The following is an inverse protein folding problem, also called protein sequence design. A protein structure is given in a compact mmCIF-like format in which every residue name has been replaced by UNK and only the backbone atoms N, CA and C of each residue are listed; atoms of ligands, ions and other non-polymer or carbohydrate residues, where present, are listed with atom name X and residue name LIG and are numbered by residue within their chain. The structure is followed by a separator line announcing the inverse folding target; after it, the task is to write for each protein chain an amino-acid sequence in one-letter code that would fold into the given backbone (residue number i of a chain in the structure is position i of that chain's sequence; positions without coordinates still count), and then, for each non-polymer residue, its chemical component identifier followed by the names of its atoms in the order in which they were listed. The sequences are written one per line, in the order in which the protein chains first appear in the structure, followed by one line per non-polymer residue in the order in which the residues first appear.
data_IF_050500654163
#
_entry.id   IF_050500654163
#
_cell.length_a   1.000
_cell.length_b   1.000
_cell.length_c   1.000
_cell.angle_alpha   90.00
_cell.angle_beta   90.00
_cell.angle_gamma   90.00
#
_symmetry.space_group_name_H-M   'P 1'
#
loop_
_entity.id
_entity.type
_entity.pdbx_description
1 polymer ?
#
# COMPACT_ATOMS: atom_id res chain seq x y z
N UNK A 1 7.52 -19.43 19.63
CA UNK A 1 7.40 -17.91 19.65
C UNK A 1 6.39 -17.48 20.45
N UNK A 2 6.69 -16.52 21.68
CA UNK A 2 6.18 -16.19 22.55
C UNK A 2 4.45 -15.25 22.36
N UNK A 3 3.57 -15.84 21.50
CA UNK A 3 2.62 -14.86 21.19
C UNK A 3 1.88 -14.04 22.63
N UNK A 4 1.48 -13.03 21.92
CA UNK A 4 0.49 -11.89 22.99
C UNK A 4 1.65 -10.99 24.10
N UNK A 5 3.29 -11.06 23.30
CA UNK A 5 4.15 -9.76 23.76
C UNK A 5 4.02 -8.47 23.55
N UNK A 6 3.06 -8.27 21.95
CA UNK A 6 3.14 -7.10 21.58
C UNK A 6 1.01 -6.69 21.59
N UNK A 7 0.63 -5.72 22.11
CA UNK A 7 -0.55 -5.19 21.74
C UNK A 7 -0.61 -4.20 20.05
N UNK A 8 -1.37 -4.91 19.16
CA UNK A 8 -1.28 -4.44 17.81
C UNK A 8 -2.93 -3.69 17.92
N UNK A 9 -2.84 -2.29 17.73
CA UNK A 9 -3.91 -1.23 17.30
C UNK A 9 -4.11 -0.50 16.02
N UNK A 10 -5.05 -0.74 14.95
CA UNK A 10 -5.12 -0.30 13.74
C UNK A 10 -6.41 0.88 13.70
N UNK A 11 -6.53 1.58 13.04
CA UNK A 11 -7.03 2.44 12.52
C UNK A 11 -7.82 1.83 11.12
N UNK A 12 -9.03 1.73 12.10
CA UNK A 12 -10.31 1.48 11.11
C UNK A 12 -11.01 2.39 9.65
N UNK A 13 -10.54 3.21 9.84
CA UNK A 13 -10.98 4.75 8.99
C UNK A 13 -10.92 4.35 7.44
N UNK A 14 -12.07 4.30 6.95
CA UNK A 14 -12.10 3.90 5.26
C UNK A 14 -11.75 5.00 4.89
N UNK A 15 -12.00 6.33 5.27
CA UNK A 15 -11.30 7.35 4.48
C UNK A 15 -10.05 7.85 4.75
N UNK A 16 -8.84 7.32 4.46
CA UNK A 16 -7.42 7.75 4.49
C UNK A 16 -7.40 9.07 4.81
N UNK A 17 -7.52 10.08 3.40
CA UNK A 17 -7.66 11.24 3.44
C UNK A 17 -7.76 12.39 5.14
N UNK A 18 -9.05 11.73 5.81
CA UNK A 18 -9.57 12.29 6.85
C UNK A 18 -9.07 12.29 7.69
N UNK A 19 -8.52 11.03 7.96
CA UNK A 19 -8.07 10.45 9.09
C UNK A 19 -6.41 11.80 9.85
N UNK A 20 -6.89 11.93 11.08
CA UNK A 20 -6.42 12.66 11.77
C UNK A 20 -5.85 11.95 13.19
N UNK A 21 -4.70 13.16 13.54
CA UNK A 21 -3.93 12.62 14.80
C UNK A 21 -5.35 11.82 15.82
N UNK A 22 -6.69 12.82 15.90
CA UNK A 22 -7.61 12.11 17.03
C UNK A 22 -8.40 10.89 16.63
N UNK A 23 -8.31 10.61 15.26
CA UNK A 23 -9.24 9.42 14.67
C UNK A 23 -8.01 7.88 15.07
N UNK A 24 -6.15 8.11 15.04
CA UNK A 24 -5.56 7.17 15.10
C UNK A 24 -5.86 6.92 17.28
N UNK A 25 -5.41 7.66 17.64
CA UNK A 25 -5.98 8.04 19.14
C UNK A 25 -6.64 7.52 19.30
N UNK A 26 -8.29 7.74 18.92
CA UNK A 26 -9.28 7.18 19.54
C UNK A 26 -9.58 5.49 18.71
N UNK A 27 -8.32 4.82 17.66
CA UNK A 27 -8.51 3.71 17.65
C UNK A 27 -7.57 2.94 18.47
N UNK A 28 -6.81 3.72 19.52
CA UNK A 28 -5.75 3.05 20.11
C UNK A 28 -6.71 3.11 21.56
N UNK A 29 -7.37 4.13 22.04
CA UNK A 29 -8.32 3.51 22.61
C UNK A 29 -9.49 2.43 22.66
N UNK A 30 -10.01 2.53 21.36
CA UNK A 30 -10.87 1.02 20.94
C UNK A 30 -10.11 -0.16 21.11
N UNK A 31 -9.03 -0.60 21.17
CA UNK A 31 -7.97 -1.56 21.25
C UNK A 31 -7.30 -1.66 22.27
N UNK A 32 -7.27 -0.80 22.99
CA UNK A 32 -6.44 -1.07 24.30
C UNK A 32 -7.21 -1.06 25.53
N UNK A 33 -8.87 -0.30 25.11
CA UNK A 33 -9.80 -0.56 26.49
C UNK A 33 -10.36 -1.82 26.70
N UNK A 34 -9.87 -2.73 27.58
CA UNK A 34 -10.61 -3.71 27.68
C UNK A 34 -12.62 -4.00 28.31
N UNK A 35 -12.78 -2.41 28.34
CA UNK A 35 -14.57 -2.15 28.61
C UNK A 35 -15.30 -2.51 27.48
N UNK A 36 -16.26 -2.95 27.85
CA UNK A 36 -17.06 -2.84 26.62
C UNK A 36 -17.65 -2.06 25.91
N UNK A 37 -17.76 -0.71 26.71
CA UNK A 37 -18.10 0.44 26.31
C UNK A 37 -17.50 1.47 26.75
N UNK A 38 -16.32 2.00 25.14
CA UNK A 38 -15.11 2.88 25.30
C UNK A 38 -15.66 4.15 25.72
N UNK A 39 -15.31 4.82 26.62
CA UNK A 39 -15.20 6.43 26.21
C UNK A 39 -14.74 7.27 26.33
N UNK A 40 -14.75 7.66 25.33
CA UNK A 40 -13.09 8.38 25.44
C UNK A 40 -13.61 10.17 24.82
N UNK A 41 -12.94 10.99 26.08
CA UNK A 41 -13.00 12.52 26.10
C UNK A 41 -12.71 12.95 24.71
N UNK A 42 -14.05 14.28 24.96
CA UNK A 42 -13.76 14.89 23.96
C UNK A 42 -12.29 16.15 23.92
N UNK A 43 -12.63 16.70 24.80
CA UNK A 43 -11.17 17.51 25.06
C UNK A 43 -9.79 16.45 24.87
N UNK A 44 -9.01 17.67 24.28
CA UNK A 44 -7.43 16.86 24.11
C UNK A 44 -6.51 16.56 24.66
N UNK A 45 -6.63 17.42 25.88
CA UNK A 45 -5.05 16.99 26.86
C UNK A 45 -6.30 16.19 27.70
N UNK A 46 -6.93 15.86 28.29
CA UNK A 46 -7.96 15.12 28.92
C UNK A 46 -7.52 13.60 28.32
N UNK A 47 -8.22 13.49 27.17
CA UNK A 47 -7.57 12.07 26.33
C UNK A 47 -5.96 11.77 26.00
N UNK A 48 -5.30 12.68 26.19
CA UNK A 48 -3.90 12.11 26.05
C UNK A 48 -3.70 11.62 27.38
N UNK A 49 -4.19 11.90 28.59
CA UNK A 49 -3.44 11.82 29.96
C UNK A 49 -4.43 10.30 30.08
N UNK A 50 -5.63 10.68 30.20
CA UNK A 50 -6.09 9.04 29.75
C UNK A 50 -5.75 7.73 28.89
N UNK A 51 -5.28 8.10 27.71
CA UNK A 51 -4.31 7.45 26.70
C UNK A 51 -3.16 7.06 27.62
N UNK A 52 -2.15 7.50 28.04
CA UNK A 52 -1.08 7.32 29.13
C UNK A 52 -1.75 6.50 30.16
N UNK A 53 -2.52 6.61 30.86
CA UNK A 53 -2.85 5.37 31.83
C UNK A 53 -3.65 4.19 30.65
N UNK A 54 -3.87 4.29 29.86
CA UNK A 54 -4.69 3.12 29.38
C UNK A 54 -3.48 1.92 29.20
N UNK A 55 -2.25 2.83 27.96
CA UNK A 55 -1.33 1.98 27.81
C UNK A 55 -0.40 1.59 28.73
N UNK A 56 -0.13 2.56 30.34
CA UNK A 56 0.73 1.58 31.32
C UNK A 56 -0.21 0.72 31.96
N UNK A 57 -1.48 0.94 31.98
CA UNK A 57 -2.03 -0.30 32.34
C UNK A 57 -2.33 -1.05 31.91
N UNK A 58 -2.05 -1.65 30.32
CA UNK A 58 -1.49 -2.43 29.76
C UNK A 58 -0.32 -3.51 29.95
N UNK A 59 0.41 -2.81 30.39
CA UNK A 59 1.72 -3.07 30.97
C UNK A 59 2.26 -3.96 29.65
N UNK A 60 2.35 -3.85 28.66
CA UNK A 60 2.66 -4.28 26.93
C UNK A 60 2.90 -3.56 26.08
N UNK A 61 4.20 -3.11 25.37
CA UNK A 61 4.32 -2.38 23.71
C UNK A 61 3.23 -2.49 23.35
N UNK A 62 2.87 -1.39 22.70
CA UNK A 62 1.85 -1.49 21.68
C UNK A 62 2.41 -0.65 20.18
N UNK A 63 2.03 -1.58 18.88
CA UNK A 63 2.04 -0.94 17.94
C UNK A 63 1.07 -0.70 17.22
N UNK A 64 1.08 0.73 16.84
CA UNK A 64 0.03 1.02 16.06
C UNK A 64 0.33 1.09 14.57
N UNK A 65 -0.85 0.08 13.56
CA UNK A 65 -0.69 -0.09 12.28
C UNK A 65 -1.68 0.87 11.44
N UNK A 66 -0.78 1.93 10.59
CA UNK A 66 -1.63 2.67 9.59
C UNK A 66 -1.69 2.22 8.62
N UNK A 67 -2.36 1.29 7.86
CA UNK A 67 -2.49 1.37 6.41
C UNK A 67 -2.87 2.08 5.35
N UNK A 68 -2.35 2.54 4.07
CA UNK A 68 -2.20 2.92 3.11
C UNK A 68 -1.73 4.32 4.24
N UNK A 69 -0.83 4.56 4.55
CA UNK A 69 0.12 5.88 5.08
C UNK A 69 0.30 6.77 4.09
N UNK A 70 0.42 6.35 3.39
CA UNK A 70 0.39 7.68 1.84
C UNK A 70 -0.57 8.41 1.29
N UNK A 71 -1.85 8.28 2.18
CA UNK A 71 -2.93 9.12 1.79
C UNK A 71 -3.24 9.67 3.21
N UNK A 72 -2.05 10.26 4.30
CA UNK A 72 -2.16 10.34 5.18
C UNK A 72 -1.33 11.83 4.89
N UNK A 73 -2.17 13.25 5.60
CA UNK A 73 -1.50 14.56 5.56
C UNK A 73 -0.47 14.50 6.51
N UNK A 74 0.59 15.28 5.92
CA UNK A 74 1.73 15.44 6.49
C UNK A 74 1.64 16.36 8.22
N UNK A 75 0.41 17.07 8.39
CA UNK A 75 0.17 17.26 9.70
C UNK A 75 -0.30 16.17 10.47
N UNK A 76 -0.80 15.18 9.83
CA UNK A 76 -0.69 13.86 10.98
C UNK A 76 0.58 12.98 11.34
N UNK A 77 1.11 13.02 10.07
CA UNK A 77 2.80 12.20 10.01
C UNK A 77 3.24 13.07 10.82
N UNK A 78 3.63 14.41 11.07
CA UNK A 78 4.11 14.81 12.00
C UNK A 78 3.65 14.77 13.60
N UNK A 79 2.33 14.59 13.21
CA UNK A 79 1.43 14.83 14.98
C UNK A 79 1.85 13.07 15.60
N UNK A 80 2.32 12.16 14.32
CA UNK A 80 2.77 10.91 15.12
C UNK A 80 3.93 11.00 16.12
N UNK A 81 4.80 12.14 15.91
CA UNK A 81 5.84 12.31 17.08
C UNK A 81 5.34 12.06 18.44
N UNK A 82 4.44 13.24 18.11
CA UNK A 82 3.77 13.71 19.32
C UNK A 82 3.21 12.58 20.19
N UNK A 83 2.42 11.99 19.29
CA UNK A 83 1.77 10.92 20.22
C UNK A 83 2.69 9.80 20.38
N UNK A 84 4.08 9.27 19.94
CA UNK A 84 4.57 8.83 20.44
C UNK A 84 5.22 9.33 21.63
N UNK A 85 6.00 10.58 22.05
CA UNK A 85 6.16 11.21 22.93
C UNK A 85 5.40 11.60 24.24
N UNK A 86 4.46 11.73 24.03
CA UNK A 86 2.70 11.65 25.52
C UNK A 86 2.87 10.23 25.90
N UNK A 87 3.26 9.14 25.02
CA UNK A 87 3.01 7.43 25.42
C UNK A 87 3.90 7.31 26.15
N UNK A 88 5.62 8.19 25.88
CA UNK A 88 6.26 7.78 26.50
C UNK A 88 6.70 8.11 27.70
N UNK A 89 6.29 9.60 28.23
CA UNK A 89 6.42 10.27 29.38
C UNK A 89 5.47 9.71 30.20
N UNK A 90 4.51 9.13 29.95
CA UNK A 90 3.46 8.21 30.80
C UNK A 90 3.92 7.06 31.15
N UNK A 91 5.57 6.79 30.86
CA UNK A 91 6.08 5.54 31.04
C UNK A 91 5.46 3.85 30.43
N UNK A 92 4.72 4.24 29.24
CA UNK A 92 4.31 3.54 27.92
C UNK A 92 5.45 3.59 27.01
N UNK A 93 5.03 2.50 26.01
CA UNK A 93 5.66 2.00 24.47
C UNK A 93 4.85 2.17 23.82
N UNK A 94 5.11 2.84 22.69
CA UNK A 94 4.14 2.91 21.68
C UNK A 94 5.34 2.95 20.22
N UNK A 95 4.95 2.06 19.51
CA UNK A 95 5.84 1.90 17.87
C UNK A 95 4.36 2.21 16.75
N UNK A 96 4.98 2.99 15.63
CA UNK A 96 3.68 3.02 14.84
C UNK A 96 4.36 2.32 13.15
N UNK A 97 3.63 1.59 12.98
CA UNK A 97 4.12 0.93 11.93
C UNK A 97 3.67 1.64 10.39
N UNK A 98 3.93 2.34 9.71
CA UNK A 98 3.11 2.93 8.61
C UNK A 98 3.58 2.03 7.52
N UNK A 99 2.44 1.33 6.45
CA UNK A 99 2.18 0.91 5.43
C UNK A 99 1.45 1.83 4.48
N UNK A 100 2.03 1.12 3.07
CA UNK A 100 1.12 1.78 2.39
C UNK A 100 1.98 2.34 0.94
N UNK A 101 1.82 2.95 0.02
CA UNK A 101 2.64 2.72 -1.39
C UNK A 101 4.34 3.86 -1.35
N UNK A 102 5.06 3.61 -2.31
CA UNK A 102 6.04 3.84 -2.49
C UNK A 102 6.28 5.00 -2.21
N UNK A 103 5.43 5.63 -2.75
CA UNK A 103 5.86 7.47 -2.36
C UNK A 103 5.72 7.81 -0.76
N UNK A 104 5.13 7.08 0.49
CA UNK A 104 5.04 7.20 1.31
C UNK A 104 6.95 7.71 1.60
N UNK A 105 7.43 6.54 1.19
CA UNK A 105 9.01 6.73 1.65
C UNK A 105 10.16 7.92 0.55
N UNK A 106 8.74 8.86 -0.40
CA UNK A 106 9.58 9.65 -0.72
C UNK A 106 9.18 11.10 -0.01
N UNK A 107 7.59 11.10 0.29
CA UNK A 107 7.23 12.12 1.07
C UNK A 107 7.68 12.32 2.49
N UNK A 108 8.60 11.17 3.14
CA UNK A 108 9.53 11.41 4.25
C UNK A 108 10.71 11.30 4.05
N UNK A 109 11.20 11.52 2.84
CA UNK A 109 12.31 12.65 2.27
C UNK A 109 12.48 13.92 1.80
N UNK A 110 11.41 14.30 1.71
CA UNK A 110 11.24 15.83 1.89
C UNK A 110 11.89 16.68 3.08
N UNK A 111 12.77 17.70 3.07
CA UNK A 111 12.52 18.71 3.91
C UNK A 111 11.69 19.01 5.31
N UNK A 112 10.16 19.20 4.25
CA UNK A 112 9.04 19.26 5.21
C UNK A 112 8.88 18.17 6.14
N UNK A 113 9.20 17.28 6.21
CA UNK A 113 9.21 15.91 6.29
C UNK A 113 10.30 15.41 7.31
N UNK A 114 11.00 15.79 7.61
CA UNK A 114 12.24 15.83 7.68
C UNK A 114 12.69 14.93 9.45
N UNK A 115 11.24 15.46 10.17
CA UNK A 115 11.19 15.51 12.05
C UNK A 115 11.26 13.73 11.76
N UNK A 116 9.95 13.51 10.74
CA UNK A 116 9.31 11.79 10.95
C UNK A 116 10.04 11.19 10.10
N UNK A 117 11.01 11.35 8.78
CA UNK A 117 11.60 10.89 7.90
C UNK A 117 13.13 10.32 8.67
N UNK A 118 13.85 10.90 9.35
CA UNK A 118 14.67 10.37 10.21
C UNK A 118 14.61 9.69 11.48
N UNK A 119 13.27 10.05 11.81
CA UNK A 119 12.78 8.47 12.59
C UNK A 119 12.28 7.18 12.08
N UNK A 120 12.26 7.12 10.99
CA UNK A 120 11.82 6.27 10.26
C UNK A 120 12.22 5.00 9.71
N UNK A 121 12.72 4.12 9.77
CA UNK A 121 13.39 2.90 9.36
C UNK A 121 12.49 2.46 8.26
N UNK A 122 13.02 2.66 7.11
CA UNK A 122 11.85 2.11 5.81
C UNK A 122 11.99 0.97 5.29
N UNK A 123 11.72 0.04 5.37
CA UNK A 123 11.39 -1.27 4.46
C UNK A 123 10.73 -1.30 3.05
N UNK A 124 11.06 -1.64 2.42
CA UNK A 124 10.73 -1.55 0.77
C UNK A 124 9.90 -3.30 0.61
N UNK A 125 8.83 -3.46 0.53
CA UNK A 125 8.43 -4.83 -0.35
C UNK A 125 8.16 -4.23 -1.77
N UNK A 126 9.37 -5.15 -2.05
CA UNK A 126 9.45 -5.17 -3.68
C UNK A 126 8.35 -5.68 -4.41
N UNK A 127 7.09 -5.92 -4.03
CA UNK A 127 6.55 -7.39 -4.51
C UNK A 127 6.61 -8.80 -5.18
N UNK A 128 6.25 -9.10 -5.83
CA UNK A 128 6.57 -10.75 -6.55
C UNK A 128 8.00 -10.33 -8.07
N UNK A 129 7.99 -8.89 -8.04
CA UNK A 129 9.04 -8.63 -8.97
C UNK A 129 10.45 -9.15 -9.01
N UNK A 130 10.53 -10.35 -10.23
CA UNK A 130 11.61 -11.50 -10.48
C UNK A 130 11.04 -12.92 -9.84
N UNK A 131 9.98 -13.07 -9.44
CA UNK A 131 10.09 -14.21 -8.84
C UNK A 131 7.94 -14.40 -9.20
N UNK A 132 7.67 -13.69 -10.63
CA UNK A 132 6.22 -13.62 -10.71
C UNK A 132 5.77 -15.24 -11.20
N UNK A 133 6.66 -15.99 -11.82
CA UNK A 133 6.59 -17.10 -12.24
C UNK A 133 6.40 -18.50 -11.20
N UNK A 134 7.41 -18.23 -9.76
CA UNK A 134 7.82 -19.10 -8.61
C UNK A 134 6.08 -18.47 -7.86
N UNK A 135 5.74 -17.47 -7.94
CA UNK A 135 4.09 -16.64 -7.15
C UNK A 135 2.84 -17.77 -8.06
N UNK A 136 2.52 -17.34 -9.74
CA UNK A 136 2.24 -18.41 -10.27
C UNK A 136 2.19 -20.01 -9.56
N UNK A 137 2.87 -20.07 -9.59
CA UNK A 137 3.44 -22.13 -9.57
C UNK A 137 3.11 -22.18 -8.20
N UNK A 138 3.15 -21.56 -7.22
CA UNK A 138 2.72 -21.60 -5.66
C UNK A 138 1.26 -21.20 -5.54
N UNK A 139 1.09 -20.53 -6.13
CA UNK A 139 -0.54 -19.77 -6.26
C UNK A 139 -1.76 -20.98 -6.74
N UNK A 140 -1.32 -21.78 -8.09
CA UNK A 140 -1.44 -23.15 -8.69
C UNK A 140 -1.77 -24.32 -7.42
N UNK A 141 -0.34 -24.52 -6.95
CA UNK A 141 -0.24 -25.42 -6.56
C UNK A 141 -0.89 -25.40 -4.77
N UNK A 142 -1.41 -24.46 -4.54
CA UNK A 142 -1.84 -24.08 -3.22
C UNK A 142 -3.76 -23.90 -3.78
N UNK A 143 -4.01 -24.04 -5.12
CA UNK A 143 -5.17 -23.94 -5.26
C UNK A 143 -5.58 -25.15 -5.91
N UNK A 144 -5.08 -25.71 -6.14
CA UNK A 144 -5.15 -27.16 -7.19
C UNK A 144 -5.49 -28.48 -5.92
N UNK A 145 -4.42 -28.57 -4.84
CA UNK A 145 -4.89 -29.71 -4.08
C UNK A 145 -3.73 -31.21 -4.51
N UNK A 146 -4.37 -31.79 -5.15
CA UNK A 146 -4.16 -33.17 -5.62
C UNK A 146 -3.63 -33.00 -6.91
N UNK A 147 -4.46 -32.21 -7.88
CA UNK A 147 -3.85 -32.09 -9.06
C UNK A 147 -2.65 -31.21 -9.47
N UNK A 148 -1.79 -31.88 -10.83
CA UNK A 148 -1.30 -31.26 -11.24
C UNK A 148 -0.96 -29.53 -11.80
N UNK A 149 -0.24 -29.02 -11.51
CA UNK A 149 -0.44 -27.50 -12.58
C UNK A 149 -0.50 -27.50 -13.55
N UNK A 150 0.48 -28.32 -14.21
CA UNK A 150 0.19 -28.81 -15.81
C UNK A 150 -0.83 -29.24 -16.74
N UNK A 151 -1.89 -29.84 -15.82
CA UNK A 151 -3.27 -30.12 -16.17
C UNK A 151 -4.18 -29.10 -16.32
N UNK A 152 -3.74 -27.76 -16.15
CA UNK A 152 -4.90 -26.25 -15.87
C UNK A 152 -3.98 -25.16 -16.88
N UNK A 153 -2.73 -25.06 -16.70
CA UNK A 153 -2.00 -24.07 -17.19
C UNK A 153 -0.77 -24.73 -18.19
N UNK A 154 -0.63 -24.92 -19.31
CA UNK A 154 0.74 -25.04 -20.40
C UNK A 154 1.54 -24.21 -19.65
N UNK A 155 2.87 -24.42 -19.56
CA UNK A 155 3.88 -23.53 -19.29
C UNK A 155 4.65 -22.57 -19.71
N UNK A 156 3.84 -22.13 -21.25
CA UNK A 156 4.16 -21.05 -21.96
C UNK A 156 3.11 -20.13 -21.30
N UNK A 157 1.87 -20.77 -21.29
CA UNK A 157 1.00 -19.56 -20.54
C UNK A 157 1.43 -19.12 -19.01
N UNK A 158 2.14 -20.41 -18.26
CA UNK A 158 2.58 -19.38 -16.91
C UNK A 158 4.05 -18.43 -17.58
N UNK A 159 4.52 -18.63 -18.22
CA UNK A 159 5.75 -17.79 -18.40
C UNK A 159 5.43 -16.42 -19.12
N UNK A 160 4.25 -16.74 -20.10
CA UNK A 160 3.49 -15.53 -20.58
C UNK A 160 2.52 -14.59 -19.23
N UNK A 161 2.21 -15.01 -18.79
CA UNK A 161 1.26 -14.37 -17.37
C UNK A 161 2.57 -13.69 -16.63
N UNK A 162 3.80 -14.83 -16.23
CA UNK A 162 4.99 -14.00 -15.05
C UNK A 162 5.59 -13.01 -16.36
N UNK A 163 5.77 -12.72 -17.43
CA UNK A 163 6.28 -11.58 -18.21
C UNK A 163 5.24 -10.87 -18.59
N UNK A 164 4.31 -11.26 -18.43
CA UNK A 164 3.19 -9.75 -18.50
C UNK A 164 2.70 -8.99 -17.31
N UNK A 165 2.45 -10.05 -16.27
CA UNK A 165 1.94 -9.22 -14.89
C UNK A 165 2.88 -9.07 -13.60
N UNK A 166 2.31 -7.75 -13.03
CA UNK A 166 3.61 -7.43 -12.14
C UNK A 166 3.19 -7.59 -10.71
N UNK A 167 1.92 -7.93 -10.81
CA UNK A 167 1.54 -7.37 -9.06
C UNK A 167 0.31 -8.95 -8.92
N UNK A 168 0.52 -9.40 -7.29
CA UNK A 168 -0.50 -10.63 -7.01
C UNK A 168 -1.99 -10.66 -7.62
N UNK A 169 -2.28 -9.09 -7.27
CA UNK A 169 -3.67 -9.72 -8.00
C UNK A 169 -4.02 -8.75 -9.73
N UNK A 170 -3.24 -8.48 -10.36
CA UNK A 170 -3.07 -8.92 -11.58
C UNK A 170 -3.17 -10.39 -11.99
N UNK A 171 -2.06 -11.02 -10.95
CA UNK A 171 -2.18 -12.70 -11.48
C UNK A 171 -3.33 -13.46 -11.18
N UNK A 172 -3.41 -13.02 -10.22
CA UNK A 172 -5.07 -13.48 -9.83
C UNK A 172 -6.04 -13.18 -10.48
N UNK A 173 -6.33 -11.79 -11.46
CA UNK A 173 -7.66 -11.53 -11.88
C UNK A 173 -7.27 -12.16 -13.27
N UNK A 174 -6.54 -12.53 -14.01
CA UNK A 174 -5.94 -12.93 -15.31
C UNK A 174 -5.90 -14.23 -15.35
N UNK A 175 -5.24 -15.32 -14.24
CA UNK A 175 -5.76 -16.31 -14.16
C UNK A 175 -7.26 -16.57 -13.71
N UNK A 176 -8.30 -15.86 -13.82
CA UNK A 176 -9.34 -15.98 -13.29
C UNK A 176 -9.92 -15.77 -14.38
N UNK A 177 -9.65 -15.26 -15.04
CA UNK A 177 -9.98 -14.80 -16.97
C UNK A 177 -9.59 -15.93 -17.59
N UNK A 178 -8.43 -16.49 -18.04
CA UNK A 178 -8.22 -17.57 -18.73
C UNK A 178 -8.57 -18.27 -18.04
N UNK A 179 -9.22 -18.70 -16.93
CA UNK A 179 -9.74 -20.41 -16.79
C UNK A 179 -11.31 -20.15 -17.14
N UNK A 180 -11.85 -18.83 -16.77
CA UNK A 180 -13.09 -19.08 -17.28
C UNK A 180 -13.36 -19.08 -18.63
N UNK A 181 -12.42 -18.64 -19.40
CA UNK A 181 -12.13 -18.79 -20.89
C UNK A 181 -12.06 -19.85 -21.10
N UNK A 182 -11.13 -20.92 -20.80
CA UNK A 182 -10.85 -22.58 -20.56
C UNK A 182 -12.03 -23.01 -20.21
N UNK A 183 -12.89 -22.75 -19.37
CA UNK A 183 -14.05 -23.45 -19.34
C UNK A 183 -14.96 -23.61 -20.30
N UNK A 184 -15.78 -22.14 -20.93
CA UNK A 184 -16.09 -21.64 -21.81
C UNK A 184 -15.89 -22.56 -23.25
N UNK A 185 -14.65 -22.46 -23.71
CA UNK A 185 -14.06 -23.22 -24.82
C UNK A 185 -14.03 -25.11 -24.73
N UNK A 186 -13.94 -25.28 -23.20
CA UNK A 186 -13.25 -26.63 -23.36
C UNK A 186 -11.73 -26.78 -23.49
N UNK A 187 -11.14 -26.01 -23.08
CA UNK A 187 -9.86 -25.92 -23.39
C UNK A 187 -8.81 -26.38 -22.08
N UNK A 188 -8.48 -27.90 -22.13
CA UNK A 188 -7.66 -27.96 -20.61
C UNK A 188 -5.85 -28.82 -21.55
N UNK A 189 -4.91 -28.65 -21.34
CA UNK A 189 -4.69 -27.23 -20.53
C UNK A 189 -4.97 -25.86 -20.99
N UNK A 190 -5.07 -24.80 -20.46
CA UNK A 190 -5.31 -23.74 -21.25
C UNK A 190 -3.49 -22.74 -21.48
N UNK A 191 -3.48 -22.58 -22.70
CA UNK A 191 -2.61 -22.58 -23.52
C UNK A 191 -2.33 -20.96 -23.29
N UNK A 192 -1.10 -20.71 -24.24
CA UNK A 192 -0.44 -19.37 -24.10
C UNK A 192 -1.41 -18.54 -24.84
N UNK A 193 -2.10 -19.28 -26.18
CA UNK A 193 -2.96 -18.28 -27.31
C UNK A 193 -4.10 -17.82 -26.38
N UNK A 194 -5.07 -18.63 -25.77
CA UNK A 194 -6.25 -18.45 -25.06
C UNK A 194 -6.09 -17.28 -23.56
N UNK A 195 -4.92 -17.40 -22.75
CA UNK A 195 -4.24 -16.50 -21.65
C UNK A 195 -3.91 -14.87 -22.51
N UNK A 196 -3.47 -14.99 -24.04
CA UNK A 196 -2.96 -13.87 -24.47
C UNK A 196 -4.26 -13.22 -25.00
N UNK A 197 -5.69 -13.99 -25.06
CA UNK A 197 -6.88 -13.29 -26.14
C UNK A 197 -7.62 -12.75 -24.22
N UNK A 198 -7.26 -12.76 -23.17
CA UNK A 198 -7.78 -12.26 -21.90
C UNK A 198 -6.68 -11.12 -21.33
N UNK A 199 -5.33 -11.14 -21.95
CA UNK A 199 -4.74 -10.12 -21.75
C UNK A 199 -5.12 -8.86 -22.17
N UNK A 200 -5.20 -8.07 -21.25
CA UNK A 200 -5.87 -6.22 -21.46
C UNK A 200 -4.06 -5.78 -22.46
N UNK A 201 -3.93 -4.87 -23.31
CA UNK A 201 -2.91 -4.32 -23.87
C UNK A 201 -2.43 -3.33 -22.99
N UNK A 202 -3.21 -3.01 -21.65
CA UNK A 202 -3.02 -1.44 -21.14
C UNK A 202 -1.77 -1.53 -19.90
N UNK A 203 -1.50 -2.99 -19.37
CA UNK A 203 -1.21 -2.92 -18.22
C UNK A 203 -0.12 -2.57 -17.53
N UNK A 204 0.75 -1.99 -18.72
CA UNK A 204 2.37 -1.54 -18.30
C UNK A 204 2.30 -0.13 -18.79
N UNK A 205 1.14 0.79 -19.22
CA UNK A 205 0.94 2.15 -19.29
C UNK A 205 1.24 2.61 -17.83
N UNK A 206 1.75 3.98 -18.58
CA UNK A 206 2.09 5.48 -17.42
C UNK A 206 1.24 5.52 -15.87
N UNK A 207 0.24 5.57 -16.54
CA UNK A 207 -0.62 5.92 -15.70
C UNK A 207 -1.04 4.80 -14.40
N UNK A 208 -1.42 3.43 -15.00
CA UNK A 208 -1.54 2.37 -14.28
C UNK A 208 -0.16 2.58 -13.23
N UNK A 209 1.01 2.72 -14.21
CA UNK A 209 2.33 2.38 -13.23
C UNK A 209 2.46 3.48 -12.11
N UNK A 210 2.50 4.70 -12.64
CA UNK A 210 2.34 6.26 -11.72
C UNK A 210 1.65 5.35 -10.39
N UNK A 211 -0.20 5.02 -10.42
CA UNK A 211 -0.94 4.44 -9.61
C UNK A 211 -0.20 3.85 -8.90
N UNK A 212 0.59 2.66 -8.97
CA UNK A 212 0.84 1.62 -8.61
C UNK A 212 1.96 2.07 -7.32
N UNK A 213 2.72 3.25 -7.70
CA UNK A 213 3.74 3.59 -6.78
C UNK A 213 3.19 5.15 -6.07
N UNK A 214 1.76 5.01 -6.10
CA UNK A 214 1.00 6.16 -4.97
C UNK A 214 0.90 7.25 -5.63
N UNK A 215 1.27 7.78 -7.10
CA UNK A 215 0.88 8.89 -7.76
C UNK A 215 -0.18 8.49 -9.00
N UNK A 216 -1.17 9.55 -8.14
CA UNK A 216 -2.83 9.78 -8.73
C UNK A 216 -2.86 10.87 -9.25
N UNK A 217 -3.52 11.35 -10.28
CA UNK A 217 -3.87 12.49 -11.11
C UNK A 217 -3.54 13.46 -10.52
N UNK A 218 -4.21 13.81 -9.27
CA UNK A 218 -4.28 15.22 -8.02
C UNK A 218 -2.61 15.31 -7.21
N UNK A 219 -2.17 14.22 -6.89
CA UNK A 219 -0.65 13.94 -6.95
C UNK A 219 0.19 14.30 -7.48
N UNK A 220 0.20 13.98 -9.08
CA UNK A 220 0.86 14.76 -10.01
C UNK A 220 0.72 15.88 -10.13
N UNK A 221 -0.31 16.66 -10.08
CA UNK A 221 -0.95 18.40 -10.55
C UNK A 221 0.19 18.85 -9.41
N UNK A 222 -0.16 18.74 -7.76
CA UNK A 222 0.30 18.77 -6.84
C UNK A 222 1.66 19.06 -7.01
N UNK A 223 2.57 17.98 -7.05
CA UNK A 223 3.95 17.57 -6.94
C UNK A 223 4.65 18.44 -8.07
N UNK A 224 4.38 18.23 -9.53
CA UNK A 224 4.82 18.62 -10.45
C UNK A 224 4.64 19.67 -11.35
N UNK A 225 3.71 20.59 -10.41
CA UNK A 225 3.97 22.05 -10.94
C UNK A 225 3.04 22.28 -12.72
N UNK A 226 2.02 21.46 -13.08
CA UNK A 226 1.49 20.86 -14.03
C UNK A 226 -0.04 20.87 -14.03
N UNK A 227 -0.74 20.98 -14.99
CA UNK A 227 -2.47 21.60 -15.14
C UNK A 227 -2.72 20.16 -14.73
N UNK A 228 -3.95 19.69 -14.83
CA UNK A 228 -4.74 18.31 -14.84
C UNK A 228 -5.03 17.91 -16.29
N UNK A 229 -5.10 18.77 -17.32
CA UNK A 229 -5.23 18.77 -18.91
C UNK A 229 -3.51 18.28 -19.06
N UNK A 230 -2.88 18.82 -19.34
CA UNK A 230 -1.61 18.24 -18.94
C UNK A 230 -1.26 16.78 -18.80
N UNK A 231 -1.75 16.68 -17.68
CA UNK A 231 -1.13 15.21 -16.63
C UNK A 231 -1.85 13.97 -17.60
N UNK A 232 -3.23 14.39 -17.92
CA UNK A 232 -3.70 13.35 -18.47
C UNK A 232 -3.75 13.46 -20.36
N UNK A 233 -3.04 14.65 -20.85
CA UNK A 233 -2.07 14.57 -21.99
C UNK A 233 -0.77 13.59 -22.00
N UNK A 234 -0.42 13.51 -20.80
CA UNK A 234 1.08 12.91 -20.57
C UNK A 234 0.68 11.36 -20.79
N UNK A 235 -0.52 11.13 -19.95
CA UNK A 235 -1.01 8.98 -19.78
C UNK A 235 -1.85 8.93 -21.35
N UNK A 236 -1.79 9.75 -21.77
CA UNK A 236 -2.57 9.36 -23.14
C UNK A 236 -1.44 9.60 -24.55
N UNK A 237 -0.13 10.09 -24.13
CA UNK A 237 0.93 10.46 -24.97
C UNK A 237 0.41 11.33 -26.06
N UNK A 238 -0.21 12.41 -25.45
CA UNK A 238 -0.60 13.54 -26.29
C UNK A 238 -0.10 14.29 -26.11
N UNK A 239 0.78 14.76 -24.91
CA UNK A 239 1.34 15.86 -24.66
C UNK A 239 2.72 16.28 -25.18
N UNK A 240 3.03 17.45 -25.86
CA UNK A 240 4.51 17.83 -26.32
C UNK A 240 5.56 17.26 -25.82
N UNK A 241 6.46 16.89 -26.90
CA UNK A 241 7.37 16.24 -26.44
C UNK A 241 8.32 16.90 -25.48
N UNK A 242 8.62 18.22 -25.48
CA UNK A 242 9.58 18.94 -25.12
C UNK A 242 8.90 19.33 -23.40
N UNK A 243 7.70 19.34 -23.19
CA UNK A 243 7.09 19.39 -21.78
C UNK A 243 6.91 17.82 -21.07
N UNK A 244 6.76 16.72 -22.19
CA UNK A 244 6.91 15.75 -21.74
C UNK A 244 8.15 15.05 -21.18
N UNK A 245 9.25 15.40 -21.99
CA UNK A 245 11.03 15.31 -21.37
C UNK A 245 11.18 16.03 -19.84
N UNK A 246 10.33 17.35 -20.14
CA UNK A 246 10.80 18.19 -18.74
C UNK A 246 10.13 17.61 -17.55
N UNK A 247 8.58 17.15 -18.01
CA UNK A 247 7.57 16.21 -16.80
C UNK A 247 8.87 14.78 -16.18
N UNK A 248 8.97 14.19 -17.59
CA UNK A 248 10.16 13.27 -17.10
C UNK A 248 10.92 13.24 -16.35
N UNK A 249 11.80 14.29 -16.47
CA UNK A 249 13.15 14.78 -16.02
C UNK A 249 12.78 15.03 -14.51
N UNK A 250 11.86 15.68 -14.12
CA UNK A 250 11.42 15.87 -12.82
C UNK A 250 10.60 14.96 -12.17
N UNK A 251 9.98 13.90 -12.80
CA UNK A 251 9.78 12.83 -12.30
C UNK A 251 10.55 11.55 -11.68
N UNK A 252 12.18 11.60 -12.41
CA UNK A 252 13.34 10.58 -12.44
C UNK A 252 13.59 11.53 -11.04
N UNK A 253 13.90 12.66 -10.98
CA UNK A 253 14.55 13.16 -9.87
C UNK A 253 13.99 13.23 -8.49
N UNK A 254 12.71 12.57 -8.40
CA UNK A 254 11.82 12.40 -7.29
C UNK A 254 11.59 10.96 -6.91
N UNK A 255 12.52 10.23 -8.01
CA UNK A 255 12.69 8.59 -7.94
C UNK A 255 11.33 7.88 -8.49
N UNK A 256 10.48 8.51 -9.19
CA UNK A 256 9.26 7.81 -10.06
C UNK A 256 9.98 6.76 -10.82
N UNK A 257 9.35 5.21 -10.96
CA UNK A 257 9.73 4.16 -11.88
C UNK A 257 9.00 4.19 -13.43
N UNK A 258 9.72 5.51 -14.21
CA UNK A 258 8.79 5.91 -15.53
C UNK A 258 9.83 5.51 -16.68
#
# INVERSE_FOLDING_TARGET
MDENKIIVARSLSVDKQSVRLATLINALFYDLAQDKQVQIPKQGERRERELQELVKKGKRPVALFVDEAHDLNGNTLTGLKRLMEVVEDGGGRLSVVLAGHPKLRNDLRRPTMEEIGYRTDIFTLDGITGSQREYIQWLLKTSTGKGKPEDILTTEAVDLLAMKLRTPLQVQLHLTLAMEAGYQTGEKPITATLVESVLSRQLDDLEPTLTRHGYRLKDMVEQFDAKPAEIRALFNNQLDPARTAELRDRMLAVGLPI
#
